data_IF_114111695837
#
_entry.id   IF_114111695837
#
_cell.length_a   1.000
_cell.length_b   1.000
_cell.length_c   1.000
_cell.angle_alpha   90.00
_cell.angle_beta   90.00
_cell.angle_gamma   90.00
#
_symmetry.space_group_name_H-M   'P 1'
#
loop_
_entity.id
_entity.type
_entity.pdbx_description
1 polymer ?
#
# COMPACT_ATOMS: atom_id res chain seq x y z
N UNK A 1 -15.90 -8.85 37.36
CA UNK A 1 -16.68 -9.58 38.44
C UNK A 1 -17.78 -10.36 37.55
N UNK A 2 -17.94 -11.73 37.54
CA UNK A 2 -19.17 -12.77 37.28
C UNK A 2 -19.09 -12.54 38.30
N UNK A 3 -21.04 -12.06 38.49
CA UNK A 3 -21.70 -12.20 39.58
C UNK A 3 -23.00 -13.62 39.44
N UNK A 4 -23.32 -14.06 40.33
CA UNK A 4 -24.15 -15.38 40.44
C UNK A 4 -25.63 -15.00 40.29
N UNK A 5 -26.27 -15.75 39.19
CA UNK A 5 -27.44 -15.38 38.31
C UNK A 5 -28.81 -16.01 39.43
N UNK A 6 -28.77 -17.28 39.95
CA UNK A 6 -29.63 -17.88 40.56
C UNK A 6 -29.49 -17.33 41.88
N UNK A 7 -28.77 -16.74 42.66
CA UNK A 7 -29.12 -15.47 43.80
C UNK A 7 -29.59 -14.00 43.55
N UNK A 8 -29.27 -13.73 41.99
CA UNK A 8 -29.91 -12.92 41.96
C UNK A 8 -31.46 -12.99 41.45
N UNK A 9 -31.71 -14.14 40.77
CA UNK A 9 -33.19 -14.28 40.91
C UNK A 9 -34.10 -14.94 41.80
N UNK A 10 -33.02 -15.38 42.83
CA UNK A 10 -34.03 -15.65 44.65
C UNK A 10 -33.98 -14.23 45.22
N UNK A 11 -33.38 -13.22 45.07
CA UNK A 11 -33.29 -12.03 45.58
C UNK A 11 -34.68 -10.87 44.68
N UNK A 12 -34.29 -11.28 43.53
CA UNK A 12 -35.43 -10.60 42.94
C UNK A 12 -36.82 -10.91 43.39
N UNK A 13 -37.19 -12.65 43.62
CA UNK A 13 -38.58 -13.17 43.99
C UNK A 13 -38.89 -12.72 45.45
N UNK A 14 -38.06 -12.71 46.17
CA UNK A 14 -38.18 -12.41 47.75
C UNK A 14 -38.55 -10.18 47.82
N UNK A 15 -37.71 -9.30 47.14
CA UNK A 15 -37.99 -8.00 46.90
C UNK A 15 -37.11 -7.40 45.74
N UNK A 16 -37.99 -7.30 44.54
CA UNK A 16 -37.44 -6.47 43.25
C UNK A 16 -36.76 -5.51 44.02
N UNK A 17 -37.26 -4.28 44.06
CA UNK A 17 -36.84 -3.12 44.76
C UNK A 17 -35.45 -3.33 44.80
N UNK A 18 -35.27 -3.98 46.48
CA UNK A 18 -33.97 -4.23 46.64
C UNK A 18 -32.72 -4.63 46.15
N UNK A 19 -33.43 -5.39 45.26
CA UNK A 19 -32.21 -6.67 44.79
C UNK A 19 -32.24 -5.47 43.24
N UNK A 20 -33.20 -4.75 42.86
CA UNK A 20 -32.64 -3.68 41.80
C UNK A 20 -31.63 -2.94 42.31
N UNK A 21 -31.79 -2.28 43.67
CA UNK A 21 -30.82 -1.16 43.94
C UNK A 21 -29.51 -1.58 44.88
N UNK A 22 -29.31 -2.82 44.99
CA UNK A 22 -28.04 -3.73 45.33
C UNK A 22 -27.24 -3.82 43.73
N UNK A 23 -27.99 -4.13 42.49
CA UNK A 23 -27.39 -3.79 41.45
C UNK A 23 -26.31 -3.55 41.28
N UNK A 24 -25.95 -2.10 41.73
CA UNK A 24 -25.35 -1.81 41.23
C UNK A 24 -23.47 -1.30 42.09
N UNK A 25 -23.58 -2.64 42.78
CA UNK A 25 -22.54 -3.46 43.35
C UNK A 25 -21.60 -4.44 42.30
N UNK A 26 -22.37 -4.86 41.52
CA UNK A 26 -22.19 -5.64 40.11
C UNK A 26 -21.42 -5.22 39.06
N UNK A 27 -21.78 -3.57 38.85
CA UNK A 27 -20.94 -2.85 37.65
C UNK A 27 -19.33 -2.41 38.27
N UNK A 28 -18.51 -3.07 37.67
CA UNK A 28 -16.70 -2.25 38.04
C UNK A 28 -17.19 -0.97 37.77
N UNK A 29 -16.52 0.21 38.56
CA UNK A 29 -16.36 1.34 38.58
C UNK A 29 -15.00 1.59 37.82
N UNK A 30 -15.17 1.73 37.09
CA UNK A 30 -13.62 2.21 36.12
C UNK A 30 -13.28 2.91 37.25
N UNK A 31 -11.45 2.49 37.16
CA UNK A 31 -10.41 4.01 37.44
C UNK A 31 -10.60 5.63 36.58
N UNK A 32 -10.10 6.43 37.41
CA UNK A 32 -10.04 7.99 36.16
C UNK A 32 -9.59 7.71 34.83
N UNK A 33 -8.19 6.55 34.79
CA UNK A 33 -7.87 6.33 33.50
C UNK A 33 -9.03 5.44 32.20
N UNK A 34 -9.80 5.01 33.16
CA UNK A 34 -10.74 3.73 31.96
C UNK A 34 -12.04 4.60 32.37
N UNK A 35 -12.04 5.70 32.45
CA UNK A 35 -13.52 6.42 32.33
C UNK A 35 -13.34 7.26 30.84
N UNK A 36 -14.47 7.95 30.55
CA UNK A 36 -14.36 8.66 29.13
C UNK A 36 -14.07 10.32 29.74
N UNK A 37 -13.62 11.02 28.84
CA UNK A 37 -13.17 10.70 27.32
C UNK A 37 -11.96 9.63 27.54
N UNK A 38 -11.29 9.30 28.41
CA UNK A 38 -9.74 8.93 28.09
C UNK A 38 -9.79 7.51 27.76
N UNK A 39 -11.48 6.68 28.12
CA UNK A 39 -11.09 5.50 27.17
C UNK A 39 -11.93 5.98 26.17
N UNK A 40 -11.42 5.75 24.65
CA UNK A 40 -11.65 5.99 23.47
C UNK A 40 -11.74 4.52 22.88
N UNK A 41 -12.62 4.31 21.91
CA UNK A 41 -12.40 2.82 20.86
C UNK A 41 -11.88 3.67 19.30
N UNK A 42 -11.15 2.94 19.12
CA UNK A 42 -10.67 3.78 17.41
C UNK A 42 -11.32 2.77 16.89
N UNK A 43 -11.00 3.05 15.51
CA UNK A 43 -11.70 2.53 14.23
C UNK A 43 -10.68 2.74 12.77
N UNK A 44 -10.51 1.92 12.13
CA UNK A 44 -9.90 2.23 10.89
C UNK A 44 -10.67 3.64 10.11
N UNK A 45 -9.57 4.48 9.52
CA UNK A 45 -10.27 5.89 9.08
C UNK A 45 -9.57 5.15 7.76
N UNK A 46 -10.80 5.84 6.62
CA UNK A 46 -10.56 5.83 5.38
C UNK A 46 -9.56 7.06 5.07
N UNK A 47 -8.70 7.44 3.91
CA UNK A 47 -8.12 8.09 3.38
C UNK A 47 -8.94 9.14 2.47
N UNK A 48 -9.37 10.35 2.57
CA UNK A 48 -10.04 11.01 1.62
C UNK A 48 -9.91 10.67 -0.07
N UNK A 49 -9.23 10.90 -0.62
CA UNK A 49 -8.54 10.44 -1.71
C UNK A 49 -9.35 9.15 -2.32
N UNK A 50 -9.02 8.22 -1.52
CA UNK A 50 -9.49 6.30 -1.62
C UNK A 50 -11.43 6.36 -1.30
N UNK A 51 -11.44 6.88 -0.52
CA UNK A 51 -12.91 7.09 -0.22
C UNK A 51 -13.92 7.78 -1.24
N UNK A 52 -12.99 8.68 -2.07
CA UNK A 52 -14.04 9.61 -3.05
C UNK A 52 -13.74 8.98 -4.28
N UNK A 53 -12.32 8.14 -4.59
CA UNK A 53 -12.12 6.89 -5.62
C UNK A 53 -13.47 6.11 -5.62
N UNK A 54 -13.70 5.40 -4.19
CA UNK A 54 -14.70 4.53 -4.47
C UNK A 54 -16.19 4.85 -4.57
N UNK A 55 -16.48 5.80 -4.00
CA UNK A 55 -17.87 6.74 -4.57
C UNK A 55 -17.97 6.87 -5.85
N UNK A 56 -17.02 7.57 -6.81
CA UNK A 56 -17.05 7.91 -8.44
C UNK A 56 -17.15 6.19 -8.88
N UNK A 57 -16.81 5.32 -8.17
CA UNK A 57 -16.70 4.03 -9.11
C UNK A 57 -17.73 3.35 -9.28
N UNK A 58 -18.63 3.59 -7.52
CA UNK A 58 -20.05 2.77 -7.46
C UNK A 58 -20.49 3.78 -8.08
N UNK A 59 -20.67 5.36 -8.62
CA UNK A 59 -21.69 5.99 -8.99
C UNK A 59 -21.84 5.76 -10.61
N UNK A 60 -20.20 5.58 -11.26
CA UNK A 60 -20.58 5.01 -12.92
C UNK A 60 -21.07 3.51 -12.66
N UNK A 61 -20.57 2.41 -11.61
CA UNK A 61 -21.62 1.03 -12.17
C UNK A 61 -23.13 1.42 -11.94
N UNK A 62 -23.51 2.31 -11.36
CA UNK A 62 -24.93 2.49 -11.20
C UNK A 62 -25.46 3.14 -12.31
N UNK A 63 -24.66 3.81 -13.56
CA UNK A 63 -24.97 4.23 -14.17
C UNK A 63 -24.84 3.47 -15.57
N UNK A 64 -24.62 1.83 -15.15
CA UNK A 64 -24.38 1.27 -16.43
C UNK A 64 -22.87 1.18 -17.09
N UNK A 65 -22.31 2.15 -16.53
CA UNK A 65 -20.88 1.41 -17.16
C UNK A 65 -19.97 0.39 -16.85
N UNK A 66 -19.06 0.05 -17.61
CA UNK A 66 -18.66 -1.12 -17.21
C UNK A 66 -17.11 -0.85 -16.78
N UNK A 67 -16.42 -1.20 -16.08
CA UNK A 67 -14.90 -0.46 -15.25
C UNK A 67 -13.88 -1.57 -16.04
N UNK A 68 -12.85 -0.83 -16.66
CA UNK A 68 -11.84 -1.04 -17.23
C UNK A 68 -10.55 -0.22 -16.51
N UNK A 69 -9.50 -1.49 -16.96
CA UNK A 69 -8.02 -1.32 -17.22
C UNK A 69 -7.58 -0.85 -18.06
N UNK A 70 -7.19 0.57 -18.08
CA UNK A 70 -6.70 0.99 -19.45
C UNK A 70 -4.83 0.52 -19.11
N UNK A 71 -4.28 0.70 -20.52
CA UNK A 71 -2.68 0.97 -20.33
C UNK A 71 -2.52 2.22 -19.46
N UNK A 72 -1.40 2.12 -18.75
CA UNK A 72 -0.68 3.17 -18.02
C UNK A 72 -0.13 3.73 -18.71
N UNK A 73 1.10 2.83 -19.01
CA UNK A 73 2.47 3.05 -19.84
C UNK A 73 2.14 3.17 -21.17
N UNK A 74 1.98 4.34 -22.34
CA UNK A 74 1.80 4.29 -23.60
C UNK A 74 3.31 5.06 -24.21
N UNK A 75 3.15 4.70 -26.15
CA UNK A 75 3.79 5.19 -27.14
C UNK A 75 3.95 6.48 -27.05
N UNK A 76 5.00 6.98 -27.47
CA UNK A 76 4.38 8.71 -27.76
C UNK A 76 4.01 8.74 -28.77
N UNK A 77 4.06 7.68 -30.00
CA UNK A 77 3.10 7.67 -30.81
C UNK A 77 1.58 7.62 -30.98
N UNK A 78 0.85 7.23 -29.93
CA UNK A 78 -0.60 6.89 -29.64
C UNK A 78 -0.61 8.52 -29.13
N UNK A 79 -0.13 9.30 -28.77
CA UNK A 79 0.07 10.98 -28.40
C UNK A 79 -0.46 11.64 -29.49
N UNK A 80 0.40 11.03 -30.17
CA UNK A 80 0.56 11.81 -31.81
C UNK A 80 -0.53 11.41 -32.95
N UNK A 81 -0.90 10.05 -32.47
CA UNK A 81 -2.19 9.53 -33.48
C UNK A 81 -3.55 10.18 -32.56
N UNK A 82 -4.03 10.51 -31.76
CA UNK A 82 -4.92 11.49 -30.73
C UNK A 82 -4.37 13.06 -31.47
N UNK A 83 -3.48 13.58 -31.56
CA UNK A 83 -3.87 15.19 -31.14
C UNK A 83 -2.89 15.79 -32.15
N UNK A 84 -2.09 14.67 -33.30
CA UNK A 84 -1.67 15.57 -34.75
C UNK A 84 -0.25 16.57 -34.37
N UNK A 85 -0.62 17.74 -34.41
CA UNK A 85 0.16 18.92 -34.64
C UNK A 85 -0.13 19.28 -33.20
N UNK A 86 -0.44 18.82 -32.37
CA UNK A 86 -0.60 19.68 -31.01
C UNK A 86 0.00 18.64 -30.21
N UNK A 87 0.43 17.54 -30.75
CA UNK A 87 1.32 16.50 -29.95
C UNK A 87 1.95 16.83 -29.48
N UNK A 88 2.85 17.75 -29.84
CA UNK A 88 4.60 18.07 -29.27
C UNK A 88 4.40 19.26 -27.85
N UNK A 89 3.13 19.84 -28.12
CA UNK A 89 3.07 20.90 -26.99
C UNK A 89 2.42 19.64 -26.08
N UNK A 90 1.80 18.81 -26.00
CA UNK A 90 1.44 17.92 -25.01
C UNK A 90 2.04 16.47 -24.39
N UNK A 91 3.33 16.74 -25.12
CA UNK A 91 4.33 15.54 -24.64
C UNK A 91 5.04 16.43 -23.66
N UNK A 92 5.17 17.89 -23.75
CA UNK A 92 6.52 18.66 -22.72
C UNK A 92 5.73 18.18 -20.97
N UNK A 93 4.45 18.00 -21.11
CA UNK A 93 3.95 17.99 -19.78
C UNK A 93 3.73 16.19 -19.38
N UNK A 94 4.42 15.67 -19.90
CA UNK A 94 4.24 13.84 -19.94
C UNK A 94 5.85 13.31 -19.45
N UNK A 95 5.65 12.41 -18.42
CA UNK A 95 6.72 11.65 -17.98
C UNK A 95 7.37 10.22 -19.11
N UNK A 96 8.93 10.22 -19.79
CA UNK A 96 9.46 9.83 -20.29
C UNK A 96 10.45 8.33 -20.02
N UNK A 97 9.95 7.49 -19.31
CA UNK A 97 10.52 6.05 -18.67
C UNK A 97 11.71 5.64 -19.58
N UNK A 98 12.91 5.80 -18.76
CA UNK A 98 14.84 5.80 -19.30
C UNK A 98 14.75 4.29 -18.47
N UNK A 99 15.67 3.90 -19.44
CA UNK A 99 16.78 2.29 -19.03
C UNK A 99 17.79 3.11 -18.50
N UNK A 100 18.91 2.59 -17.97
CA UNK A 100 20.11 2.16 -17.99
C UNK A 100 20.11 1.38 -19.56
N UNK A 101 21.41 2.34 -19.93
CA UNK A 101 21.66 1.10 -21.19
C UNK A 101 22.69 -0.03 -20.24
N UNK A 102 22.60 -1.03 -21.47
CA UNK A 102 23.48 -2.10 -21.24
C UNK A 102 25.17 -1.39 -21.65
N UNK A 103 26.16 -1.86 -20.55
CA UNK A 103 27.33 -0.42 -20.91
C UNK A 103 28.15 -1.43 -22.19
N UNK A 104 28.40 -0.91 -22.75
CA UNK A 104 29.29 -1.43 -24.54
C UNK A 104 30.67 -1.61 -23.22
N UNK A 105 31.25 -2.53 -22.69
CA UNK A 105 32.28 -3.18 -22.23
C UNK A 105 33.29 -3.72 -23.35
N UNK A 106 33.09 -2.99 -24.94
CA UNK A 106 34.28 -3.48 -25.61
C UNK A 106 35.99 -3.12 -24.11
N UNK A 107 36.19 -4.71 -23.69
CA UNK A 107 37.48 -4.98 -23.09
C UNK A 107 38.64 -4.21 -23.59
N UNK A 108 38.76 -2.93 -23.40
CA UNK A 108 40.12 -2.28 -23.36
C UNK A 108 41.31 -2.61 -23.46
N UNK A 109 42.32 -2.63 -23.86
CA UNK A 109 43.39 -3.47 -23.77
C UNK A 109 44.03 -3.13 -22.02
N UNK A 110 44.46 -1.65 -22.08
CA UNK A 110 44.12 -1.06 -20.74
C UNK A 110 43.62 -2.09 -19.66
N UNK A 111 41.91 -2.59 -19.96
CA UNK A 111 41.39 -3.03 -19.09
C UNK A 111 41.91 -4.30 -18.85
N UNK A 112 42.31 -5.01 -19.73
CA UNK A 112 42.64 -6.15 -19.70
C UNK A 112 44.23 -6.56 -18.83
N UNK A 113 45.35 -5.31 -19.36
CA UNK A 113 46.44 -5.25 -18.24
C UNK A 113 45.90 -5.07 -16.52
N UNK A 114 44.99 -4.15 -16.39
CA UNK A 114 44.02 -4.37 -14.67
C UNK A 114 43.40 -5.31 -14.70
N UNK A 115 43.22 -6.07 -15.15
CA UNK A 115 42.35 -7.69 -15.00
C UNK A 115 43.77 -8.20 -14.77
N UNK A 116 45.32 -8.27 -15.27
CA UNK A 116 46.28 -9.51 -15.72
C UNK A 116 47.08 -8.78 -14.08
N UNK A 117 46.91 -7.40 -13.44
CA UNK A 117 47.41 -7.49 -12.76
C UNK A 117 47.11 -7.75 -11.45
N UNK A 118 45.63 -7.49 -11.32
CA UNK A 118 44.45 -8.50 -10.34
C UNK A 118 44.86 -10.02 -9.73
N UNK A 119 44.51 -10.49 -11.19
CA UNK A 119 44.18 -11.66 -11.53
C UNK A 119 45.44 -12.87 -11.58
N UNK A 120 47.00 -12.17 -12.01
CA UNK A 120 47.29 -12.73 -12.85
C UNK A 120 47.33 -13.65 -14.14
N UNK A 121 48.34 -13.58 -14.96
CA UNK A 121 48.31 -14.48 -16.22
C UNK A 121 46.83 -15.21 -16.59
N UNK A 122 45.95 -15.05 -17.30
CA UNK A 122 44.95 -15.77 -17.47
C UNK A 122 44.58 -16.44 -18.62
N UNK A 123 45.75 -16.31 -19.62
CA UNK A 123 45.96 -16.81 -20.64
C UNK A 123 45.13 -16.06 -21.78
N UNK A 124 45.36 -16.68 -23.21
CA UNK A 124 44.19 -16.06 -24.23
C UNK A 124 42.94 -16.43 -24.51
N UNK A 125 42.99 -17.89 -23.96
CA UNK A 125 41.67 -17.82 -23.70
C UNK A 125 40.90 -17.14 -22.47
N UNK A 126 41.67 -17.24 -21.43
CA UNK A 126 40.65 -16.47 -20.72
C UNK A 126 40.09 -15.10 -21.20
N UNK A 127 41.13 -14.43 -22.08
CA UNK A 127 40.78 -13.09 -22.13
C UNK A 127 39.66 -13.25 -23.36
N UNK A 128 39.59 -13.84 -24.15
CA UNK A 128 38.93 -13.96 -25.35
C UNK A 128 37.64 -14.69 -25.05
N UNK A 129 37.18 -15.26 -23.64
CA UNK A 129 36.07 -15.57 -22.32
C UNK A 129 35.48 -13.94 -22.25
N UNK A 130 36.31 -13.17 -21.73
CA UNK A 130 36.17 -12.18 -20.93
C UNK A 130 35.43 -11.27 -22.22
N UNK A 131 36.17 -10.99 -23.54
CA UNK A 131 35.40 -9.91 -24.52
C UNK A 131 34.39 -10.63 -25.37
N UNK A 132 34.04 -11.62 -25.06
CA UNK A 132 32.70 -12.44 -25.24
C UNK A 132 31.52 -12.38 -24.19
N UNK A 133 31.21 -11.50 -23.47
CA UNK A 133 30.33 -11.32 -22.47
C UNK A 133 29.98 -9.71 -22.11
#
# INVERSE_FOLDING_TARGET
MKFDPEKIKKDVKENFDFAWNEGKKVVKTPTLNERYPRTSLKYGKAHPVYDTIQRLREAYLRMGFEEMMNPLIVDDKEVHKQFGSEALAVLDRCFYLAGLPRPNVGISDERIAQITEILGDIGEEGIDKIRKV
#
